data_IF_128013465944
#
_entry.id   IF_128013465944
#
_cell.length_a   1.000
_cell.length_b   1.000
_cell.length_c   1.000
_cell.angle_alpha   90.00
_cell.angle_beta   90.00
_cell.angle_gamma   90.00
#
_symmetry.space_group_name_H-M   'P 1'
#
loop_
_entity.id
_entity.type
_entity.pdbx_description
1 polymer ?
#
# COMPACT_ATOMS: atom_id res chain seq x y z
N UNK A 1 -46.97 -35.97 -48.63
CA UNK A 1 -46.50 -34.71 -48.06
C UNK A 1 -46.74 -34.03 -46.58
N UNK A 2 -46.78 -34.69 -45.76
CA UNK A 2 -47.48 -34.44 -44.04
C UNK A 2 -46.09 -35.19 -42.92
N UNK A 3 -45.02 -35.83 -43.60
CA UNK A 3 -43.69 -36.03 -42.72
C UNK A 3 -42.73 -35.27 -42.37
N UNK A 4 -42.52 -34.65 -43.71
CA UNK A 4 -41.18 -33.73 -43.28
C UNK A 4 -41.25 -32.07 -42.83
N UNK A 5 -42.77 -31.49 -42.64
CA UNK A 5 -42.67 -30.41 -42.06
C UNK A 5 -42.56 -30.53 -40.63
N UNK A 6 -43.00 -31.65 -39.79
CA UNK A 6 -42.85 -32.25 -38.25
C UNK A 6 -41.18 -31.82 -38.22
N UNK A 7 -40.58 -32.48 -38.83
CA UNK A 7 -38.80 -32.71 -38.82
C UNK A 7 -38.32 -30.81 -38.71
N UNK A 8 -38.73 -30.28 -39.20
CA UNK A 8 -37.89 -28.92 -39.64
C UNK A 8 -38.75 -28.05 -38.53
N UNK A 9 -39.55 -28.02 -37.68
CA UNK A 9 -40.10 -27.57 -37.01
C UNK A 9 -39.55 -28.19 -35.30
N UNK A 10 -39.08 -29.23 -35.47
CA UNK A 10 -38.53 -29.82 -33.87
C UNK A 10 -36.77 -29.22 -34.17
N UNK A 11 -36.23 -29.34 -35.01
CA UNK A 11 -34.59 -28.60 -35.38
C UNK A 11 -34.91 -27.08 -34.85
N UNK A 12 -35.62 -26.25 -35.07
CA UNK A 12 -35.69 -25.25 -35.04
C UNK A 12 -36.08 -24.47 -33.36
N UNK A 13 -36.78 -25.43 -33.08
CA UNK A 13 -37.30 -25.46 -31.23
C UNK A 13 -36.23 -26.23 -30.24
N UNK A 14 -35.12 -26.59 -31.02
CA UNK A 14 -33.76 -27.52 -30.25
C UNK A 14 -32.80 -26.54 -30.09
N UNK A 15 -32.24 -25.59 -31.40
CA UNK A 15 -31.58 -24.44 -31.65
C UNK A 15 -31.92 -23.43 -31.05
N UNK A 16 -33.11 -23.08 -30.78
CA UNK A 16 -33.19 -21.54 -30.35
C UNK A 16 -33.25 -21.87 -28.67
N UNK A 17 -33.44 -23.46 -28.12
CA UNK A 17 -32.72 -22.97 -26.91
C UNK A 17 -31.38 -23.39 -26.21
N UNK A 18 -31.00 -23.91 -27.20
CA UNK A 18 -29.15 -23.96 -27.12
C UNK A 18 -28.60 -22.68 -27.07
N UNK A 19 -29.04 -21.88 -27.58
CA UNK A 19 -28.59 -20.36 -27.69
C UNK A 19 -28.98 -18.97 -26.24
N UNK A 20 -30.28 -19.49 -25.68
CA UNK A 20 -30.55 -18.79 -24.65
C UNK A 20 -29.61 -19.27 -23.16
N UNK A 21 -29.63 -20.63 -23.87
CA UNK A 21 -28.79 -21.14 -22.19
C UNK A 21 -27.11 -21.13 -22.28
N UNK A 22 -26.52 -20.80 -23.39
CA UNK A 22 -25.10 -20.41 -23.84
C UNK A 22 -25.26 -18.74 -22.93
N UNK A 23 -26.30 -18.06 -23.52
CA UNK A 23 -26.22 -16.55 -23.27
C UNK A 23 -26.36 -16.08 -21.84
N UNK A 24 -26.93 -17.20 -20.56
CA UNK A 24 -26.90 -17.12 -19.47
C UNK A 24 -25.87 -17.30 -18.89
N UNK A 25 -24.84 -18.63 -19.00
CA UNK A 25 -24.14 -18.72 -18.71
C UNK A 25 -22.95 -18.18 -18.73
N UNK A 26 -22.81 -17.20 -19.73
CA UNK A 26 -21.75 -16.14 -19.74
C UNK A 26 -21.51 -14.72 -18.99
N UNK A 27 -22.77 -14.55 -18.64
CA UNK A 27 -23.36 -13.58 -17.77
C UNK A 27 -23.00 -13.91 -16.19
N UNK A 28 -23.26 -15.04 -15.65
CA UNK A 28 -23.03 -15.88 -14.63
C UNK A 28 -21.60 -15.71 -13.95
N UNK A 29 -20.45 -15.51 -14.82
CA UNK A 29 -19.29 -15.25 -14.68
C UNK A 29 -18.78 -13.81 -14.05
N UNK A 30 -19.49 -13.15 -13.83
CA UNK A 30 -18.45 -11.76 -13.96
C UNK A 30 -19.63 -10.53 -12.60
N UNK A 31 -20.47 -11.37 -12.01
CA UNK A 31 -21.28 -10.54 -11.18
C UNK A 31 -21.17 -11.16 -9.37
N UNK A 32 -21.50 -12.80 -9.01
CA UNK A 32 -21.74 -13.01 -8.30
C UNK A 32 -20.77 -12.87 -7.24
N UNK A 33 -19.42 -13.17 -7.98
CA UNK A 33 -18.45 -13.40 -7.31
C UNK A 33 -17.17 -12.28 -7.13
N UNK A 34 -17.69 -11.32 -7.79
CA UNK A 34 -16.98 -9.99 -8.15
C UNK A 34 -16.53 -9.29 -6.56
N UNK A 35 -18.18 -9.29 -5.86
CA UNK A 35 -17.92 -8.77 -4.69
C UNK A 35 -16.76 -9.26 -3.86
N UNK A 36 -16.52 -11.12 -4.00
CA UNK A 36 -15.94 -11.85 -3.11
C UNK A 36 -14.03 -11.24 -3.43
N UNK A 37 -13.96 -10.67 -4.64
CA UNK A 37 -12.75 -10.30 -4.92
C UNK A 37 -12.33 -9.18 -4.26
N UNK A 38 -13.45 -8.20 -4.32
CA UNK A 38 -13.03 -6.65 -3.83
C UNK A 38 -12.93 -6.86 -2.49
N UNK A 39 -11.46 -7.23 -2.08
CA UNK A 39 -11.29 -6.69 -0.23
C UNK A 39 -11.09 -5.36 -0.22
N UNK A 40 -11.67 -4.68 0.15
CA UNK A 40 -11.78 -3.41 0.60
C UNK A 40 -10.75 -3.70 2.31
N UNK A 41 -8.95 -3.29 1.82
CA UNK A 41 -8.64 -3.16 3.34
C UNK A 41 -8.77 -2.14 4.35
N UNK A 42 -9.03 -2.25 5.26
CA UNK A 42 -9.41 -1.08 6.27
C UNK A 42 -7.96 -0.78 6.76
N UNK A 43 -7.64 0.59 6.39
CA UNK A 43 -6.47 0.92 7.19
C UNK A 43 -5.42 1.41 6.05
N UNK A 44 -5.71 0.89 4.73
CA UNK A 44 -4.84 1.08 4.32
C UNK A 44 -5.26 2.56 2.98
N UNK A 45 -4.67 3.42 2.94
CA UNK A 45 -5.34 4.77 1.64
C UNK A 45 -4.52 4.07 0.51
N UNK A 46 -5.46 3.55 -0.30
CA UNK A 46 -4.51 3.35 -2.28
C UNK A 46 -4.25 4.82 -2.81
N UNK A 47 -3.67 4.38 -3.79
CA UNK A 47 -3.03 5.81 -4.41
C UNK A 47 -3.92 6.57 -5.33
N UNK A 48 -5.28 6.00 -5.74
CA UNK A 48 -6.37 6.70 -6.82
C UNK A 48 -7.43 7.52 -5.29
N UNK A 49 -6.99 7.26 -4.09
CA UNK A 49 -7.79 8.00 -3.00
C UNK A 49 -6.70 9.06 -2.12
N UNK A 50 -5.73 9.23 -2.80
CA UNK A 50 -4.28 10.39 -2.22
C UNK A 50 -5.14 12.11 -3.00
N UNK A 51 -5.96 11.97 -4.01
CA UNK A 51 -6.79 12.87 -4.24
C UNK A 51 -7.07 13.69 -4.39
N UNK A 52 -7.44 14.40 -2.78
CA UNK A 52 -8.48 14.34 -2.20
C UNK A 52 -7.88 15.38 -0.82
N UNK A 53 -9.21 16.30 -0.45
CA UNK A 53 -8.48 17.04 0.94
C UNK A 53 -8.14 15.88 1.68
N UNK A 54 -8.72 14.82 2.41
CA UNK A 54 -9.07 14.10 3.12
C UNK A 54 -7.42 12.96 2.83
N UNK A 55 -7.42 12.79 1.28
CA UNK A 55 -6.14 11.76 0.97
C UNK A 55 -5.09 12.60 1.05
N UNK A 56 -4.98 14.18 0.83
CA UNK A 56 -3.79 14.64 1.71
C UNK A 56 -3.41 15.04 2.73
N UNK A 57 -4.80 14.69 3.73
CA UNK A 57 -4.40 14.56 5.29
C UNK A 57 -3.85 12.93 5.28
N UNK A 58 -4.52 12.11 5.27
CA UNK A 58 -4.07 11.21 5.47
C UNK A 58 -2.57 10.71 5.33
N UNK A 59 -2.20 10.97 3.51
CA UNK A 59 -0.34 11.58 3.27
C UNK A 59 0.05 12.04 4.32
N UNK A 60 -0.18 13.20 5.33
CA UNK A 60 -0.05 14.14 6.03
C UNK A 60 0.78 12.99 7.42
N UNK A 61 -0.45 12.22 7.83
CA UNK A 61 -0.13 11.28 9.09
C UNK A 61 0.71 10.45 8.42
N UNK A 62 0.41 10.01 7.56
CA UNK A 62 1.72 8.58 7.25
C UNK A 62 3.40 9.39 6.80
N UNK A 63 3.26 10.21 6.74
CA UNK A 63 4.42 10.93 6.73
C UNK A 63 4.99 11.42 8.33
N UNK A 64 4.04 11.97 9.07
CA UNK A 64 4.76 12.16 10.28
C UNK A 64 4.63 10.37 11.14
N UNK A 65 4.02 9.71 10.82
CA UNK A 65 4.01 8.06 11.05
C UNK A 65 6.03 7.64 11.22
N UNK A 66 6.25 8.05 9.82
CA UNK A 66 7.68 7.38 9.13
C UNK A 66 8.52 8.39 9.87
N UNK A 67 8.15 9.66 10.12
CA UNK A 67 9.00 10.61 10.95
C UNK A 67 8.98 10.22 12.02
N UNK A 68 8.39 9.90 12.79
CA UNK A 68 8.61 9.72 14.26
C UNK A 68 9.56 7.82 14.24
N UNK A 69 8.94 6.97 13.43
CA UNK A 69 9.32 5.72 13.37
C UNK A 69 11.25 6.21 13.37
N UNK A 70 11.72 6.59 12.42
CA UNK A 70 13.02 7.34 12.15
C UNK A 70 13.79 8.44 13.23
N UNK A 71 13.56 9.07 14.05
CA UNK A 71 13.26 9.66 15.32
C UNK A 71 13.75 8.90 16.02
N UNK A 72 12.56 8.18 17.06
CA UNK A 72 12.57 7.34 18.34
C UNK A 72 11.71 5.92 17.99
N UNK A 73 11.68 5.70 17.02
CA UNK A 73 10.78 3.94 16.60
C UNK A 73 11.83 3.28 16.72
N UNK A 74 11.87 2.71 15.69
CA UNK A 74 12.49 1.49 15.14
C UNK A 74 14.43 1.35 15.16
N UNK A 75 14.92 0.33 14.19
CA UNK A 75 16.45 0.91 14.34
C UNK A 75 16.38 2.32 13.73
N UNK A 76 16.97 3.51 14.20
CA UNK A 76 16.18 5.00 14.39
C UNK A 76 17.39 5.34 14.64
N UNK A 77 17.04 7.03 13.89
CA UNK A 77 18.77 7.87 14.10
C UNK A 77 18.89 8.30 15.75
N UNK A 78 17.87 8.38 16.67
CA UNK A 78 17.94 8.33 18.16
C UNK A 78 19.15 7.20 18.66
N UNK A 79 18.59 6.23 18.27
CA UNK A 79 19.13 4.59 18.56
C UNK A 79 20.58 4.56 18.31
N UNK A 80 20.90 5.22 17.07
CA UNK A 80 22.11 4.74 16.48
C UNK A 80 23.19 6.10 16.93
N UNK A 81 22.39 7.09 16.77
CA UNK A 81 23.22 8.35 17.10
C UNK A 81 23.53 8.18 18.92
N UNK A 82 22.89 7.75 19.75
CA UNK A 82 23.09 7.58 21.13
C UNK A 82 23.93 6.57 21.20
N UNK A 83 23.84 5.68 20.73
CA UNK A 83 25.03 4.51 21.08
C UNK A 83 26.76 5.11 20.60
N UNK A 84 26.62 5.94 19.61
CA UNK A 84 27.80 6.87 18.62
C UNK A 84 28.18 7.54 20.30
N UNK A 85 26.86 8.18 20.39
CA UNK A 85 27.49 9.68 22.07
C UNK A 85 27.56 8.90 23.36
N UNK A 86 27.67 7.49 24.03
CA UNK A 86 27.66 6.88 24.68
C UNK A 86 26.68 7.50 25.69
N UNK A 87 25.10 7.34 25.01
CA UNK A 87 24.10 7.79 26.18
C UNK A 87 23.39 6.57 26.79
N UNK A 88 23.62 5.39 25.75
CA UNK A 88 23.16 4.24 25.89
C UNK A 88 24.12 3.67 25.83
N UNK A 89 23.94 2.12 26.26
CA UNK A 89 24.70 0.94 25.80
C UNK A 89 23.77 -0.05 25.23
N UNK A 90 24.40 -1.25 24.08
CA UNK A 90 23.43 -1.92 23.28
C UNK A 90 23.42 -2.91 24.15
N UNK A 91 22.20 -3.29 24.20
CA UNK A 91 21.70 -4.91 24.95
C UNK A 91 20.77 -5.64 24.00
N UNK A 92 21.40 -5.63 22.62
CA UNK A 92 20.33 -6.09 21.52
C UNK A 92 20.40 -7.51 21.11
N UNK A 93 20.12 -7.96 20.70
CA UNK A 93 20.25 -9.49 19.99
C UNK A 93 20.95 -9.40 18.37
N UNK A 94 20.77 -8.23 18.07
CA UNK A 94 20.95 -7.87 16.41
C UNK A 94 22.93 -7.30 16.94
N UNK A 95 23.83 -8.29 16.45
CA UNK A 95 25.17 -8.19 16.76
C UNK A 95 25.56 -6.46 15.97
N UNK A 96 24.80 -6.40 15.23
CA UNK A 96 24.81 -4.78 14.07
C UNK A 96 24.70 -3.97 15.01
N UNK A 97 23.72 -3.80 15.97
CA UNK A 97 23.75 -2.76 17.28
C UNK A 97 25.02 -2.50 18.05
N UNK A 98 25.62 -3.68 18.66
CA UNK A 98 26.81 -3.90 19.06
C UNK A 98 28.53 -3.13 18.44
N UNK A 99 28.08 -3.53 16.66
CA UNK A 99 29.44 -2.74 15.83
C UNK A 99 29.18 -1.12 16.40
N UNK A 100 27.94 -0.39 16.30
CA UNK A 100 27.21 0.86 16.49
C UNK A 100 28.57 1.22 18.07
N UNK A 101 28.14 0.77 18.44
CA UNK A 101 28.27 0.54 20.30
C UNK A 101 29.72 0.56 20.16
N UNK A 102 30.55 -0.17 19.72
CA UNK A 102 31.83 -0.70 19.23
C UNK A 102 32.76 0.44 18.21
N UNK A 103 32.00 1.40 17.91
CA UNK A 103 32.10 2.40 16.93
C UNK A 103 33.07 1.75 15.54
N UNK A 104 32.87 0.52 15.88
CA UNK A 104 33.40 -0.34 14.29
C UNK A 104 31.90 -0.99 13.77
N UNK A 105 31.91 -0.15 12.52
CA UNK A 105 30.43 0.16 11.86
C UNK A 105 30.97 -0.94 10.68
N UNK A 106 30.83 -1.99 10.35
CA UNK A 106 31.20 -2.84 9.00
C UNK A 106 30.08 -2.04 7.68
N UNK A 107 31.04 -2.10 6.43
CA UNK A 107 30.17 -1.43 5.38
C UNK A 107 28.87 -1.99 5.11
N UNK A 108 28.95 -3.94 5.66
CA UNK A 108 27.51 -4.42 5.55
C UNK A 108 26.41 -4.40 6.57
N UNK A 109 26.47 -3.43 7.70
CA UNK A 109 25.71 -3.19 8.57
C UNK A 109 24.35 -2.85 8.51
N UNK A 110 23.40 -3.93 8.05
CA UNK A 110 21.67 -3.85 7.25
C UNK A 110 20.77 -2.77 7.94
N UNK A 111 21.23 -2.67 9.71
CA UNK A 111 20.67 -1.91 10.55
C UNK A 111 20.95 -0.51 10.27
N UNK A 112 22.11 -0.23 10.40
CA UNK A 112 22.53 1.31 10.06
C UNK A 112 22.04 1.25 8.52
N UNK A 113 22.60 0.57 7.54
CA UNK A 113 21.86 0.95 5.99
C UNK A 113 20.62 1.04 5.90
N UNK A 114 19.81 0.36 6.63
CA UNK A 114 18.06 0.70 6.76
C UNK A 114 17.45 2.10 7.30
N UNK A 115 18.25 2.21 8.33
CA UNK A 115 18.05 3.57 9.13
C UNK A 115 18.34 4.51 7.82
N UNK A 116 19.90 4.71 7.44
CA UNK A 116 19.87 5.78 6.46
C UNK A 116 18.79 5.42 5.68
N UNK A 117 18.78 4.55 4.76
CA UNK A 117 17.34 4.48 3.61
C UNK A 117 16.20 5.30 4.25
N UNK A 118 15.36 4.81 5.41
CA UNK A 118 14.26 5.34 5.85
C UNK A 118 14.39 6.85 6.02
N UNK A 119 16.05 7.43 6.87
CA UNK A 119 16.12 8.70 6.64
C UNK A 119 16.13 9.58 5.52
N UNK A 120 16.43 9.17 4.45
CA UNK A 120 16.48 9.90 3.37
C UNK A 120 15.02 9.90 2.72
N UNK A 121 14.36 8.46 3.19
CA UNK A 121 12.83 8.43 2.23
C UNK A 121 11.93 9.36 2.99
N UNK A 122 11.97 9.30 4.14
CA UNK A 122 11.38 10.84 5.10
C UNK A 122 11.07 12.00 4.41
N UNK A 123 12.31 12.19 4.31
CA UNK A 123 12.35 14.14 3.46
C UNK A 123 11.71 13.92 2.04
N UNK A 124 11.76 12.88 1.62
CA UNK A 124 10.94 12.42 -0.08
C UNK A 124 9.48 12.57 0.58
N UNK A 125 9.23 11.96 1.51
CA UNK A 125 7.46 11.94 2.12
C UNK A 125 6.83 12.71 2.34
N UNK A 126 7.90 13.59 2.97
CA UNK A 126 7.52 15.10 3.35
C UNK A 126 7.23 16.00 2.49
N UNK A 127 8.39 16.43 1.29
CA UNK A 127 8.08 17.29 0.17
C UNK A 127 6.55 16.55 -0.55
N UNK A 128 6.67 15.00 -0.85
CA UNK A 128 5.08 14.33 -1.47
C UNK A 128 4.08 15.42 -1.06
N UNK A 129 3.86 15.20 0.41
CA UNK A 129 3.23 15.81 1.27
C UNK A 129 2.83 16.91 1.37
N UNK A 130 3.89 17.74 1.16
CA UNK A 130 3.71 19.43 0.95
C UNK A 130 3.10 19.73 -0.05
N UNK A 131 3.55 18.82 -1.22
CA UNK A 131 2.99 19.26 -2.89
C UNK A 131 1.00 18.44 -2.54
N UNK A 132 0.86 17.79 -1.76
CA UNK A 132 -0.15 17.40 -2.04
C UNK A 132 -1.18 18.17 -0.99
N UNK A 133 -0.88 18.61 0.11
CA UNK A 133 -1.32 19.37 1.13
C UNK A 133 -1.75 20.99 0.62
N UNK A 134 -0.79 21.16 -0.62
CA UNK A 134 -0.72 22.79 -1.17
C UNK A 134 -1.80 22.38 -2.41
N UNK A 135 -2.03 21.42 -3.27
CA UNK A 135 -2.97 21.05 -4.05
C UNK A 135 -4.52 20.92 -3.46
N UNK A 136 -4.60 19.74 -2.10
CA UNK A 136 -5.99 19.47 -2.18
C UNK A 136 -6.17 20.39 -0.60
N UNK A 137 -5.81 20.87 -0.20
CA UNK A 137 -5.67 21.55 1.50
C UNK A 137 -5.07 22.37 2.00
N UNK A 138 -4.74 23.76 1.21
CA UNK A 138 -3.86 24.51 0.99
C UNK A 138 -4.50 25.37 2.70
N UNK A 139 -5.38 25.70 3.44
CA UNK A 139 -5.69 25.97 4.90
C UNK A 139 -5.04 25.65 5.81
N UNK A 140 -4.76 24.39 5.48
CA UNK A 140 -3.77 23.50 6.20
C UNK A 140 -2.25 23.87 6.79
N UNK A 141 -2.01 25.13 7.42
CA UNK A 141 -1.06 26.04 7.09
C UNK A 141 -0.05 24.96 7.96
N UNK A 142 -0.63 24.72 9.26
CA UNK A 142 0.22 23.87 10.30
C UNK A 142 0.56 22.47 9.71
N UNK A 143 0.33 22.19 8.63
CA UNK A 143 1.01 20.52 8.16
C UNK A 143 2.00 20.97 7.38
N UNK A 144 2.20 22.58 6.40
CA UNK A 144 2.38 22.65 5.35
C UNK A 144 4.01 23.42 5.67
N UNK A 145 3.71 24.34 6.83
CA UNK A 145 5.04 25.20 7.16
C UNK A 145 4.66 26.26 7.59
#
# INVERSE_FOLDING_TARGET
>A
MKSSSKLLMSVAARTAVGITAFGLALSACSSVTDSLLTAETPGIIPPGLTQSAEGALGLANGTLDTFRSITAGNESTWLFGGLLADEWSTSSTFPQNDETDQRHVLENNSQVTGMLYRLYRTRIRAAETITALNKYAPTNRSLIG
#
